data_IF_955895867235
#
_entry.id   IF_955895867235
#
_cell.length_a   1.000
_cell.length_b   1.000
_cell.length_c   1.000
_cell.angle_alpha   90.00
_cell.angle_beta   90.00
_cell.angle_gamma   90.00
#
_symmetry.space_group_name_H-M   'P 1'
#
loop_
_entity.id
_entity.type
_entity.pdbx_description
1 polymer ?
#
# COMPACT_ATOMS: atom_id res chain seq x y z
N UNK A 1 5.92 -15.11 13.07
CA UNK A 1 6.35 -14.20 12.49
C UNK A 1 4.88 -13.42 12.00
N UNK A 2 4.59 -12.28 12.24
CA UNK A 2 3.57 -11.31 11.85
C UNK A 2 3.33 -11.43 10.12
N UNK A 3 2.41 -11.44 10.25
CA UNK A 3 1.66 -11.32 8.53
C UNK A 3 1.07 -9.81 8.43
N UNK A 4 1.61 -8.89 7.29
CA UNK A 4 0.99 -7.12 7.90
C UNK A 4 0.34 -7.19 6.06
N UNK A 5 -0.45 -6.76 5.90
CA UNK A 5 -1.04 -6.19 4.56
C UNK A 5 -0.93 -5.03 4.43
N UNK A 6 -0.39 -3.93 4.10
CA UNK A 6 -0.02 -2.62 4.22
C UNK A 6 -0.45 -2.16 3.18
N UNK A 7 -1.25 -1.08 2.99
CA UNK A 7 -2.17 -0.35 2.22
C UNK A 7 -1.96 0.62 2.08
N UNK A 8 -0.97 1.30 1.34
CA UNK A 8 -0.30 2.50 2.01
C UNK A 8 0.09 3.27 0.50
N UNK A 9 0.18 4.50 0.37
CA UNK A 9 0.72 5.43 -0.71
C UNK A 9 2.28 5.16 -0.74
N UNK A 10 2.95 5.00 -2.55
CA UNK A 10 4.25 4.68 -3.07
C UNK A 10 4.98 5.59 -3.98
N UNK A 11 5.76 6.03 -3.17
CA UNK A 11 6.88 7.13 -4.01
C UNK A 11 8.22 6.35 -4.91
N UNK A 12 8.58 6.59 -6.13
CA UNK A 12 9.88 6.39 -6.49
C UNK A 12 10.88 6.92 -5.59
N UNK A 13 10.62 8.54 -5.57
CA UNK A 13 12.02 8.87 -5.14
C UNK A 13 11.52 9.14 -3.98
N UNK A 14 12.27 9.24 -2.42
CA UNK A 14 11.84 9.60 -1.05
C UNK A 14 11.04 8.21 0.13
N UNK A 15 10.92 8.26 0.55
CA UNK A 15 10.50 7.50 1.70
C UNK A 15 8.86 7.92 2.46
N UNK A 16 7.92 7.17 2.01
CA UNK A 16 6.71 7.82 2.31
C UNK A 16 5.48 6.56 2.03
N UNK A 17 4.54 6.66 3.10
CA UNK A 17 3.94 5.03 2.80
C UNK A 17 4.69 4.09 3.04
N UNK A 18 4.23 2.77 1.92
CA UNK A 18 5.16 1.84 1.75
C UNK A 18 6.42 1.94 1.30
N UNK A 19 7.18 2.98 0.97
CA UNK A 19 8.33 3.67 0.76
C UNK A 19 9.53 3.34 1.81
N UNK A 20 8.48 4.13 3.08
CA UNK A 20 8.76 4.12 4.22
C UNK A 20 8.60 3.08 4.93
N UNK A 21 7.61 2.39 4.91
CA UNK A 21 6.93 1.29 6.19
C UNK A 21 7.43 0.02 5.65
N UNK A 22 8.07 -0.21 4.15
CA UNK A 22 7.63 -1.96 4.50
C UNK A 22 9.39 -2.75 4.95
N UNK A 23 10.22 -1.54 4.66
CA UNK A 23 11.49 -2.41 5.14
C UNK A 23 12.19 -2.22 6.23
N UNK A 24 11.69 -1.41 7.09
CA UNK A 24 11.74 -1.26 9.06
C UNK A 24 10.90 -2.41 9.18
N UNK A 25 9.67 -2.63 8.72
CA UNK A 25 8.53 -4.16 9.21
C UNK A 25 9.33 -5.28 8.88
N UNK A 26 10.08 -5.48 7.80
CA UNK A 26 11.02 -6.27 7.57
C UNK A 26 12.14 -6.91 8.36
N UNK A 27 12.74 -5.78 8.74
CA UNK A 27 13.70 -5.76 9.13
C UNK A 27 13.51 -6.03 11.23
N UNK A 28 12.37 -5.85 11.55
CA UNK A 28 11.84 -6.34 13.01
C UNK A 28 11.05 -7.69 12.50
N UNK A 29 11.38 -8.53 11.58
CA UNK A 29 10.94 -9.83 11.65
C UNK A 29 9.46 -10.08 11.27
N UNK A 30 9.00 -9.06 10.28
CA UNK A 30 7.33 -9.17 10.14
C UNK A 30 7.26 -9.75 8.16
N UNK A 31 6.87 -10.10 7.98
CA UNK A 31 6.88 -10.61 6.41
C UNK A 31 5.44 -9.47 6.33
N UNK A 32 5.75 -8.72 4.81
CA UNK A 32 4.70 -7.49 5.25
C UNK A 32 4.34 -7.81 3.76
N UNK A 33 3.12 -7.48 3.11
CA UNK A 33 2.59 -7.30 1.83
C UNK A 33 1.74 -6.21 1.33
N UNK A 34 2.95 -5.38 0.44
CA UNK A 34 2.47 -4.12 0.16
C UNK A 34 1.11 -3.86 -0.93
N UNK A 35 0.35 -3.01 -0.74
CA UNK A 35 -0.69 -2.76 -1.57
C UNK A 35 -0.52 -1.27 -1.97
N UNK A 36 -0.25 -0.44 -3.02
CA UNK A 36 -0.26 0.45 -3.15
C UNK A 36 -1.24 1.40 -4.08
N UNK A 37 -1.58 2.35 -3.13
CA UNK A 37 -2.98 3.29 -3.48
C UNK A 37 -2.70 4.26 -4.39
N UNK A 38 -1.98 4.82 -4.41
CA UNK A 38 -1.29 5.68 -5.48
C UNK A 38 0.35 5.56 -5.78
N UNK A 39 0.87 5.41 -7.54
CA UNK A 39 2.26 5.68 -7.53
C UNK A 39 2.54 6.94 -7.80
N UNK A 40 3.22 7.57 -7.03
CA UNK A 40 3.67 9.11 -7.65
C UNK A 40 5.63 9.36 -7.83
N UNK A 41 6.01 9.92 -8.65
CA UNK A 41 7.37 10.25 -8.47
C UNK A 41 7.56 10.52 -7.21
N UNK A 42 7.27 11.23 -6.41
CA UNK A 42 7.81 11.84 -5.38
C UNK A 42 6.78 12.31 -3.90
N UNK A 43 6.36 12.90 -3.12
CA UNK A 43 5.50 13.16 -1.88
C UNK A 43 4.89 14.71 -2.75
N UNK A 44 4.14 14.74 -2.37
CA UNK A 44 3.55 16.09 -3.45
C UNK A 44 3.72 17.23 -2.54
N UNK A 45 4.84 17.50 -1.52
CA UNK A 45 4.85 18.70 -1.02
C UNK A 45 5.91 19.55 -1.75
N UNK A 46 6.22 18.88 -3.21
CA UNK A 46 7.75 19.59 -3.90
C UNK A 46 6.94 20.77 -4.55
N UNK A 47 7.82 21.81 -4.97
CA UNK A 47 7.69 23.00 -5.06
C UNK A 47 7.07 22.46 -7.05
N UNK A 48 7.52 21.58 -7.34
CA UNK A 48 7.54 21.42 -8.65
C UNK A 48 6.53 20.30 -9.07
N UNK A 49 6.05 20.21 -7.52
CA UNK A 49 5.08 19.21 -7.63
C UNK A 49 5.12 17.78 -8.26
N UNK A 50 4.13 17.10 -8.73
CA UNK A 50 4.55 14.96 -8.91
C UNK A 50 4.07 15.09 -9.64
N UNK A 51 4.22 13.55 -10.26
CA UNK A 51 3.75 12.91 -11.19
C UNK A 51 3.14 11.54 -10.66
N UNK A 52 2.48 10.96 -11.59
CA UNK A 52 1.68 9.32 -11.03
C UNK A 52 0.31 9.67 -11.35
N UNK A 53 -0.18 8.75 -10.41
CA UNK A 53 -1.51 8.11 -10.12
C UNK A 53 -1.91 7.30 -9.30
N UNK A 54 -3.41 7.66 -8.88
CA UNK A 54 -4.27 7.16 -8.18
C UNK A 54 -4.54 5.55 -8.49
N UNK A 55 -4.10 5.05 -8.26
CA UNK A 55 -5.27 3.35 -8.29
C UNK A 55 -6.43 3.26 -8.52
N UNK A 56 -7.02 2.81 -9.93
CA UNK A 56 -8.04 3.08 -10.19
C UNK A 56 -9.06 2.31 -8.99
N UNK A 57 -10.58 2.80 -9.02
CA UNK A 57 -11.36 1.93 -7.78
C UNK A 57 -11.30 0.33 -8.46
N UNK A 58 -11.69 -0.07 -7.64
CA UNK A 58 -11.80 -1.90 -7.65
C UNK A 58 -10.03 -2.18 -7.76
N UNK A 59 -9.17 -1.82 -7.56
CA UNK A 59 -8.16 -2.25 -8.04
C UNK A 59 -7.18 -2.83 -6.21
N UNK A 60 -7.54 -1.98 -5.28
CA UNK A 60 -7.69 -2.68 -4.61
C UNK A 60 -8.59 -3.86 -4.20
N UNK A 61 -9.56 -3.96 -4.21
CA UNK A 61 -10.19 -5.25 -4.10
C UNK A 61 -10.13 -6.53 -5.35
N UNK A 62 -9.53 -6.24 -6.11
CA UNK A 62 -8.95 -7.07 -7.25
C UNK A 62 -7.74 -7.64 -6.88
N UNK A 63 -6.66 -6.64 -6.14
CA UNK A 63 -5.11 -7.44 -5.41
C UNK A 63 -5.74 -8.55 -4.27
N UNK A 64 -6.85 -8.01 -2.96
CA UNK A 64 -6.91 -8.72 -2.13
C UNK A 64 -8.02 -10.34 -2.61
N UNK A 65 -8.82 -9.67 -3.87
CA UNK A 65 -9.46 -11.16 -4.40
C UNK A 65 -8.56 -12.22 -4.90
N UNK A 66 -7.44 -11.60 -5.63
CA UNK A 66 -6.02 -12.39 -5.96
C UNK A 66 -5.48 -13.27 -4.68
N UNK A 67 -5.48 -12.40 -3.40
CA UNK A 67 -4.91 -13.02 -2.26
C UNK A 67 -5.63 -14.18 -1.82
N UNK A 68 -7.03 -13.84 -1.90
CA UNK A 68 -7.62 -14.79 -1.46
C UNK A 68 -8.01 -16.56 -2.34
N UNK A 69 -7.58 -15.81 -3.64
CA UNK A 69 -7.92 -16.89 -4.70
C UNK A 69 -6.79 -17.83 -4.54
N UNK A 70 -5.25 -17.54 -4.04
CA UNK A 70 -4.10 -18.62 -3.67
C UNK A 70 -4.33 -18.57 -1.73
N UNK A 71 -5.73 -18.74 -1.49
CA UNK A 71 -5.77 -18.57 0.07
C UNK A 71 -4.34 -18.07 1.11
N UNK A 72 -3.91 -16.92 0.97
CA UNK A 72 -3.34 -16.58 1.83
C UNK A 72 -3.76 -15.39 2.61
N UNK A 73 -5.01 -14.90 2.13
CA UNK A 73 -5.53 -13.80 2.64
C UNK A 73 -5.83 -13.98 4.34
N UNK A 74 -6.25 -15.30 4.11
CA UNK A 74 -6.15 -15.84 5.88
C UNK A 74 -5.52 -15.79 6.91
N UNK A 75 -3.65 -15.72 6.30
CA UNK A 75 -3.11 -15.71 7.11
C UNK A 75 -2.55 -14.60 7.54
N UNK A 76 -3.18 -13.24 7.17
CA UNK A 76 -2.83 -12.24 7.50
C UNK A 76 -3.21 -11.61 8.81
N UNK A 77 -2.26 -11.03 9.33
CA UNK A 77 -2.64 -11.07 10.86
C UNK A 77 -2.49 -9.50 11.44
N UNK A 78 -2.69 -8.42 10.81
CA UNK A 78 -2.74 -7.38 11.02
C UNK A 78 -2.84 -6.33 9.46
N UNK A 79 -3.71 -5.35 9.40
CA UNK A 79 -3.82 -4.42 8.30
C UNK A 79 -3.28 -2.92 8.80
N UNK A 80 -2.48 -2.80 8.02
CA UNK A 80 -1.99 -0.85 8.10
C UNK A 80 -2.69 -0.46 6.52
N UNK A 81 -3.23 0.59 7.09
CA UNK A 81 -3.55 1.57 6.41
C UNK A 81 -2.71 2.96 6.06
N UNK A 82 -2.38 3.66 5.23
CA UNK A 82 -2.09 4.70 5.18
C UNK A 82 -2.84 6.16 4.20
N UNK A 83 -2.56 6.56 3.49
CA UNK A 83 -2.78 7.59 3.11
C UNK A 83 -3.37 6.98 1.31
N UNK A 84 -4.46 7.56 1.16
CA UNK A 84 -5.48 7.21 -0.07
C UNK A 84 -5.85 8.22 -1.00
N UNK A 85 -5.93 7.67 -1.99
CA UNK A 85 -6.09 8.12 -3.34
C UNK A 85 -7.41 9.53 -3.34
N UNK A 86 -7.87 7.95 -2.92
CA UNK A 86 -9.99 8.46 -3.29
C UNK A 86 -11.03 7.98 -1.88
N UNK A 87 -11.68 8.54 -1.88
CA UNK A 87 -12.89 7.84 -1.14
C UNK A 87 -13.57 6.62 -1.18
N UNK A 88 -13.37 5.98 -2.61
CA UNK A 88 -13.71 4.92 -3.28
C UNK A 88 -12.54 3.72 -2.88
N UNK A 89 -11.09 4.09 -2.61
CA UNK A 89 -10.23 3.13 -2.16
C UNK A 89 -10.91 2.87 -0.22
N UNK A 90 -10.77 4.12 0.23
CA UNK A 90 -11.95 3.66 1.52
C UNK A 90 -12.92 2.67 1.99
N UNK A 91 -13.41 2.98 0.56
CA UNK A 91 -14.60 1.76 0.72
C UNK A 91 -14.26 0.24 0.21
N UNK A 92 -12.85 0.06 -0.26
CA UNK A 92 -12.32 -1.36 -0.63
C UNK A 92 -11.83 -1.81 0.69
N UNK A 93 -11.38 -0.68 1.78
CA UNK A 93 -10.69 -1.79 2.64
C UNK A 93 -11.69 -2.03 3.63
#
# INVERSE_FOLDING_TARGET
MKRILSIQSHVVFGCAGNSAAVFPMRRLGMEVWPVNTVQFSNHTQYAAGWQGMAMPAGHISALCQGLMDIEVLGRCDAVLSGYLGSAEQGNEI
#
